data_IF_773944423249
#
_entry.id   IF_773944423249
#
_cell.length_a   1.000
_cell.length_b   1.000
_cell.length_c   1.000
_cell.angle_alpha   90.00
_cell.angle_beta   90.00
_cell.angle_gamma   90.00
#
_symmetry.space_group_name_H-M   'P 1'
#
loop_
_entity.id
_entity.type
_entity.pdbx_description
1 polymer ?
#
# COMPACT_ATOMS: atom_id res chain seq x y z
N UNK A 1 8.95 -10.99 -17.57
CA UNK A 1 8.56 -10.90 -16.16
C UNK A 1 8.44 -9.47 -15.74
N UNK A 2 7.79 -8.90 -15.82
CA UNK A 2 7.37 -7.41 -15.35
C UNK A 2 7.41 -7.28 -13.80
N UNK A 3 7.80 -6.50 -13.34
CA UNK A 3 7.35 -5.64 -12.14
C UNK A 3 7.41 -4.31 -11.67
N UNK A 4 6.06 -4.26 -10.73
CA UNK A 4 6.35 -2.63 -10.44
C UNK A 4 6.13 -2.79 -9.25
N UNK A 5 6.87 -1.52 -8.70
CA UNK A 5 6.73 -1.66 -7.21
C UNK A 5 6.96 -0.20 -7.04
N UNK A 6 5.98 0.59 -6.14
CA UNK A 6 5.59 1.89 -5.94
C UNK A 6 5.45 2.44 -4.39
N UNK A 7 6.44 2.98 -3.99
CA UNK A 7 6.47 3.48 -2.45
C UNK A 7 5.31 4.80 -1.91
N UNK A 8 4.54 4.85 -1.70
CA UNK A 8 4.12 6.34 -1.28
C UNK A 8 3.29 6.31 0.31
N UNK A 9 3.07 7.43 0.65
CA UNK A 9 2.36 8.10 1.70
C UNK A 9 0.73 8.24 1.92
N UNK A 10 0.15 7.46 2.36
CA UNK A 10 -1.41 8.19 2.13
C UNK A 10 -2.62 7.71 3.50
N UNK A 11 -3.28 8.15 3.21
CA UNK A 11 -4.01 8.08 4.71
C UNK A 11 -4.68 6.33 4.65
N UNK A 12 -5.09 5.56 5.42
CA UNK A 12 -6.52 4.60 5.57
C UNK A 12 -7.22 4.73 4.83
N UNK A 13 -7.93 6.11 4.74
CA UNK A 13 -9.31 6.27 3.89
C UNK A 13 -8.93 6.48 2.24
N UNK A 14 -7.90 7.34 2.04
CA UNK A 14 -7.61 7.21 0.57
C UNK A 14 -7.05 6.21 0.57
N UNK A 15 -6.17 5.20 1.03
CA UNK A 15 -5.99 3.56 0.43
C UNK A 15 -7.24 3.24 0.35
N UNK A 16 -8.33 3.03 1.02
CA UNK A 16 -9.85 2.41 1.28
C UNK A 16 -10.66 2.68 -0.20
N UNK A 17 -10.42 4.24 0.26
CA UNK A 17 -11.16 4.80 -1.91
C UNK A 17 -10.88 4.00 -2.66
N UNK A 18 -9.26 4.51 -2.94
CA UNK A 18 -8.46 3.99 -3.45
C UNK A 18 -9.02 2.12 -4.13
N UNK A 19 -9.10 1.55 -3.44
CA UNK A 19 -8.73 0.33 -3.48
C UNK A 19 -10.55 -0.39 -3.37
N UNK A 20 -11.24 0.47 -2.92
CA UNK A 20 -13.09 -0.04 -3.40
C UNK A 20 -12.84 0.37 -5.14
N UNK A 21 -12.67 1.80 -5.07
CA UNK A 21 -12.65 2.41 -6.54
C UNK A 21 -11.84 1.28 -7.72
N UNK A 22 -10.84 1.07 -7.27
CA UNK A 22 -9.89 -0.08 -8.65
C UNK A 22 -10.73 -1.58 -8.75
N UNK A 23 -10.95 -2.11 -7.33
CA UNK A 23 -11.69 -3.74 -7.33
C UNK A 23 -13.23 -3.38 -7.43
N UNK A 24 -13.95 -2.52 -7.58
CA UNK A 24 -14.80 -2.44 -8.40
C UNK A 24 -15.19 -2.14 -9.71
N UNK A 25 -14.22 -1.51 -10.32
CA UNK A 25 -14.10 -0.87 -11.77
C UNK A 25 -13.51 -1.81 -12.58
N UNK A 26 -12.50 -2.45 -11.85
CA UNK A 26 -11.90 -3.85 -12.83
C UNK A 26 -12.15 -5.01 -12.12
N UNK A 27 -13.06 -5.16 -11.13
CA UNK A 27 -13.60 -6.52 -10.73
C UNK A 27 -12.87 -7.59 -10.25
N UNK A 28 -12.00 -6.79 -9.09
CA UNK A 28 -10.65 -7.82 -8.71
C UNK A 28 -11.38 -8.40 -7.20
N UNK A 29 -10.91 -9.15 -6.62
CA UNK A 29 -11.35 -9.76 -5.44
C UNK A 29 -9.93 -9.12 -4.32
N UNK A 30 -10.77 -8.78 -3.32
CA UNK A 30 -9.80 -8.19 -2.32
C UNK A 30 -9.90 -9.17 -1.58
N UNK A 31 -8.17 -9.13 -0.36
CA UNK A 31 -8.17 -10.29 0.37
C UNK A 31 -7.14 -9.39 1.54
N UNK A 32 -7.99 -9.47 2.19
CA UNK A 32 -6.82 -8.97 3.60
C UNK A 32 -6.15 -9.96 3.94
N UNK A 33 -4.63 -9.35 4.33
CA UNK A 33 -4.15 -10.47 4.92
C UNK A 33 -2.88 -9.84 5.66
N UNK A 34 -3.65 -10.22 6.82
CA UNK A 34 -3.00 -9.67 8.10
C UNK A 34 -1.52 -11.07 8.80
N UNK A 35 -0.05 -9.81 9.01
CA UNK A 35 0.90 -10.58 8.85
C UNK A 35 1.62 -11.41 10.29
N UNK A 36 0.84 -10.41 11.58
CA UNK A 36 1.13 -11.09 13.01
C UNK A 36 -0.13 -10.72 13.78
N UNK A 37 -0.47 -12.00 14.07
CA UNK A 37 -0.39 -13.34 13.53
C UNK A 37 -1.09 -13.45 12.17
N UNK A 38 -0.42 -14.31 11.44
CA UNK A 38 -0.83 -15.03 9.96
C UNK A 38 -2.04 -15.05 10.02
N UNK A 39 -2.73 -14.25 8.63
CA UNK A 39 -4.31 -14.64 8.89
C UNK A 39 -4.76 -14.29 7.53
N UNK A 40 -5.40 -14.91 6.51
CA UNK A 40 -6.27 -14.35 5.33
C UNK A 40 -7.96 -14.06 5.80
N UNK A 41 -8.70 -13.71 5.40
CA UNK A 41 -9.55 -13.06 4.62
C UNK A 41 -10.12 -12.10 3.86
N UNK A 42 -10.93 -13.14 2.96
CA UNK A 42 -11.57 -12.51 2.15
C UNK A 42 -12.70 -11.67 1.95
N UNK A 43 -12.73 -10.54 1.81
CA UNK A 43 -13.47 -9.38 1.99
C UNK A 43 -14.77 -9.87 1.14
N UNK A 44 -15.84 -10.11 1.52
CA UNK A 44 -17.12 -10.91 0.90
C UNK A 44 -18.25 -9.36 1.22
N UNK A 45 -19.15 -9.42 0.38
CA UNK A 45 -20.29 -7.83 0.44
C UNK A 45 -19.50 -7.03 0.41
N UNK A 46 -19.92 -5.78 1.08
CA UNK A 46 -19.24 -4.77 1.58
C UNK A 46 -17.87 -4.24 2.16
N UNK A 47 -17.23 -3.74 1.52
CA UNK A 47 -15.67 -3.43 1.83
C UNK A 47 -15.63 -2.17 2.52
N UNK A 48 -15.90 -2.31 3.84
CA UNK A 48 -16.02 -1.19 4.69
C UNK A 48 -14.63 -0.58 5.96
N UNK A 49 -14.76 0.59 5.96
CA UNK A 49 -13.22 1.29 6.66
C UNK A 49 -13.30 1.33 7.62
N UNK A 50 -14.36 0.96 8.21
CA UNK A 50 -14.35 0.51 9.73
C UNK A 50 -13.79 -1.11 10.03
N UNK A 51 -14.10 -1.54 9.08
CA UNK A 51 -13.56 -3.40 8.68
C UNK A 51 -12.09 -3.27 8.96
N UNK A 52 -11.80 -2.38 7.39
CA UNK A 52 -10.24 -2.13 8.00
C UNK A 52 -9.69 -1.35 8.36
N UNK A 53 -10.10 -0.06 9.09
CA UNK A 53 -9.37 0.18 10.35
C UNK A 53 -9.35 -1.01 11.95
N UNK A 54 -10.26 -1.85 12.24
CA UNK A 54 -10.16 -2.80 12.85
C UNK A 54 -8.96 -3.91 12.51
N UNK A 55 -9.01 -4.08 11.45
CA UNK A 55 -7.95 -5.08 11.18
C UNK A 55 -6.10 -4.72 11.12
N UNK A 56 -6.15 -3.39 10.67
CA UNK A 56 -4.68 -2.22 11.13
C UNK A 56 -4.57 -2.62 12.58
N UNK A 57 -5.51 -2.19 13.71
CA UNK A 57 -5.55 -1.98 15.35
C UNK A 57 -4.94 -3.52 15.61
N UNK A 58 -5.16 -5.01 14.65
CA UNK A 58 -4.93 -6.45 14.95
C UNK A 58 -3.69 -6.53 14.36
N UNK A 59 -2.69 -5.38 13.83
CA UNK A 59 -1.89 -5.89 13.42
C UNK A 59 -1.12 -5.16 11.72
N UNK A 60 0.13 -5.08 11.33
CA UNK A 60 0.79 -5.43 9.84
C UNK A 60 -0.54 -5.75 9.33
N UNK A 61 -0.74 -5.04 8.35
CA UNK A 61 -2.12 -5.48 6.79
C UNK A 61 -2.00 -5.29 5.31
N UNK A 62 -1.78 -5.85 4.61
CA UNK A 62 -1.99 -6.16 3.36
C UNK A 62 -3.25 -6.20 2.65
N UNK A 63 -3.25 -5.67 1.79
CA UNK A 63 -4.50 -5.87 1.24
C UNK A 63 -3.90 -6.24 -0.22
N UNK A 64 -4.54 -8.18 -0.81
CA UNK A 64 -4.05 -8.30 -1.47
C UNK A 64 -5.36 -8.60 -2.80
N UNK A 65 -4.90 -7.83 -4.15
CA UNK A 65 -5.90 -8.05 -5.49
C UNK A 65 -6.12 -8.97 -6.26
N UNK A 66 -6.65 -9.91 -6.66
CA UNK A 66 -6.75 -10.90 -7.23
C UNK A 66 -7.49 -10.95 -8.74
N UNK A 67 -7.88 -10.62 -9.89
CA UNK A 67 -8.41 -11.04 -11.02
C UNK A 67 -9.33 -12.55 -11.15
N UNK A 68 -8.95 -13.50 -10.05
CA UNK A 68 -9.44 -14.77 -10.08
C UNK A 68 -9.40 -15.12 -8.75
N UNK A 69 -10.52 -16.00 -8.06
CA UNK A 69 -10.38 -16.47 -6.56
C UNK A 69 -9.25 -17.15 -6.26
N UNK A 70 -8.49 -16.71 -5.16
CA UNK A 70 -7.27 -16.78 -4.62
C UNK A 70 -7.01 -18.45 -3.69
N UNK A 71 -6.35 -18.65 -3.81
CA UNK A 71 -6.40 -19.95 -2.67
C UNK A 71 -5.94 -19.40 -1.70
N UNK A 72 -6.71 -19.52 -0.47
CA UNK A 72 -6.69 -19.10 0.85
C UNK A 72 -6.13 -19.94 1.99
N UNK A 73 -5.61 -21.30 1.77
CA UNK A 73 -5.31 -22.22 2.47
C UNK A 73 -3.74 -22.16 2.89
N UNK A 74 -3.55 -21.17 2.38
CA UNK A 74 -1.54 -20.69 2.73
C UNK A 74 -1.18 -20.35 4.16
N UNK A 75 -0.11 -20.89 4.63
CA UNK A 75 0.31 -20.62 6.05
C UNK A 75 1.55 -19.53 6.17
N UNK A 76 1.41 -19.64 5.07
CA UNK A 76 2.85 -17.89 5.58
C UNK A 76 2.49 -16.51 4.44
N UNK A 77 2.77 -15.55 4.58
CA UNK A 77 2.65 -14.53 3.08
C UNK A 77 3.27 -15.55 2.04
N UNK A 78 4.97 -15.41 1.84
CA UNK A 78 5.49 -15.99 1.19
C UNK A 78 4.51 -17.32 0.06
N UNK A 79 3.66 -18.22 1.02
CA UNK A 79 3.38 -19.47 0.24
C UNK A 79 1.98 -18.89 -0.36
N UNK A 80 1.36 -17.74 0.20
CA UNK A 80 -0.05 -17.39 -0.73
C UNK A 80 0.14 -16.72 -2.13
N UNK A 81 1.45 -15.92 -1.85
CA UNK A 81 1.59 -15.32 -2.84
C UNK A 81 2.51 -16.13 -3.96
N UNK A 82 3.15 -17.18 -3.36
CA UNK A 82 3.20 -18.28 -4.65
C UNK A 82 2.10 -19.13 -4.93
N UNK A 83 1.41 -19.11 -4.42
CA UNK A 83 -0.10 -19.62 -4.98
C UNK A 83 -0.93 -19.22 -5.74
N UNK A 84 -0.82 -17.76 -5.41
CA UNK A 84 -1.46 -16.23 -6.22
C UNK A 84 -0.84 -15.76 -7.11
N UNK A 85 0.50 -16.19 -8.27
CA UNK A 85 0.76 -15.60 -8.73
C UNK A 85 0.20 -14.20 -9.76
N UNK A 86 1.02 -13.19 -9.64
CA UNK A 86 0.21 -12.25 -10.45
C UNK A 86 -0.56 -11.20 -9.47
N UNK A 87 -0.81 -11.62 -7.98
CA UNK A 87 -1.62 -10.62 -7.21
C UNK A 87 -0.89 -9.57 -7.30
N UNK A 88 -1.82 -8.30 -6.85
CA UNK A 88 -1.54 -6.93 -6.56
C UNK A 88 -1.64 -7.29 -5.10
N UNK A 89 -0.17 -6.82 -4.60
CA UNK A 89 -0.12 -6.17 -3.55
C UNK A 89 0.31 -4.94 -2.83
N UNK A 90 -0.74 -4.41 -2.02
CA UNK A 90 -0.94 -3.06 -0.77
C UNK A 90 -0.64 -3.01 0.25
N UNK A 91 0.88 -2.97 0.20
CA UNK A 91 1.06 -2.75 1.98
C UNK A 91 0.47 -1.25 2.68
N UNK A 92 -0.25 -1.17 3.88
CA UNK A 92 -1.06 -0.15 4.13
C UNK A 92 0.24 -0.07 5.65
N UNK A 93 0.22 1.77 4.86
CA UNK A 93 1.58 2.35 5.90
C UNK A 93 0.35 2.74 7.32
N UNK A 94 0.42 2.41 8.64
CA UNK A 94 -0.13 2.76 9.65
C UNK A 94 0.08 4.25 10.31
N UNK A 95 -1.02 5.51 10.40
CA UNK A 95 -0.80 6.42 11.29
C UNK A 95 -0.52 5.76 12.85
N UNK A 96 0.78 6.46 13.38
CA UNK A 96 1.13 6.34 14.72
C UNK A 96 1.16 7.14 15.47
N UNK A 97 1.59 7.29 17.07
CA UNK A 97 2.43 8.16 17.57
C UNK A 97 3.91 8.50 16.95
N UNK A 98 3.81 7.93 16.81
CA UNK A 98 5.43 7.98 15.94
C UNK A 98 4.99 8.80 14.51
N UNK A 99 4.31 8.91 13.87
CA UNK A 99 3.88 9.62 12.29
C UNK A 99 3.16 8.93 11.35
N UNK A 100 2.91 8.87 10.35
CA UNK A 100 2.55 7.88 9.02
C UNK A 100 3.41 7.39 8.49
N UNK A 101 3.36 6.00 8.27
CA UNK A 101 4.18 5.00 7.75
C UNK A 101 3.72 5.29 6.61
N UNK A 102 4.88 4.52 5.54
CA UNK A 102 4.82 4.32 4.29
C UNK A 102 4.10 3.21 3.50
N UNK A 103 3.56 2.86 2.89
CA UNK A 103 2.80 2.07 2.09
C UNK A 103 2.97 1.84 0.39
N UNK A 104 3.48 0.68 0.27
CA UNK A 104 3.84 0.10 -0.61
C UNK A 104 2.84 -0.68 -1.73
N UNK A 105 2.72 -0.24 -3.16
CA UNK A 105 1.83 -1.37 -4.08
C UNK A 105 3.24 -2.08 -4.93
N UNK A 106 2.79 -3.62 -4.95
CA UNK A 106 4.15 -4.14 -5.43
C UNK A 106 3.06 -5.26 -6.65
N UNK A 107 3.76 -5.70 -7.27
CA UNK A 107 3.03 -6.42 -8.22
C UNK A 107 4.29 -7.22 -9.20
N UNK A 108 4.32 -8.65 -9.67
CA UNK A 108 5.09 -9.54 -10.39
C UNK A 108 4.30 -10.63 -11.21
N UNK A 109 4.45 -10.45 -12.64
CA UNK A 109 3.96 -11.56 -13.20
C UNK A 109 4.51 -11.43 -14.89
N UNK A 110 4.85 -12.89 -15.67
CA UNK A 110 4.98 -12.67 -16.93
C UNK A 110 3.79 -13.05 -17.84
N UNK A 111 2.13 -12.58 -17.48
CA UNK A 111 1.35 -13.30 -17.97
C UNK A 111 0.82 -11.61 -18.32
N UNK A 112 0.67 -11.50 -19.49
CA UNK A 112 0.04 -9.92 -20.27
C UNK A 112 -1.39 -9.68 -19.61
N UNK A 113 -2.29 -10.17 -19.48
CA UNK A 113 -3.58 -10.33 -18.80
C UNK A 113 -2.93 -9.26 -17.41
N UNK A 114 -2.52 -10.33 -16.63
CA UNK A 114 -1.90 -9.64 -15.27
C UNK A 114 -1.63 -8.26 -15.15
N UNK A 115 -0.38 -8.29 -16.06
CA UNK A 115 0.50 -7.30 -15.96
C UNK A 115 -0.72 -5.82 -16.52
N UNK A 116 -1.57 -6.39 -17.54
CA UNK A 116 -2.46 -5.29 -17.99
C UNK A 116 -3.52 -4.66 -16.71
N UNK A 117 -3.80 -5.69 -15.86
CA UNK A 117 -4.58 -4.90 -15.00
C UNK A 117 -3.67 -4.12 -13.90
N UNK A 118 -2.17 -4.86 -13.68
CA UNK A 118 -1.38 -4.45 -12.53
C UNK A 118 -0.95 -2.76 -13.12
N UNK A 119 -1.24 -2.67 -14.65
CA UNK A 119 -0.50 -1.28 -15.02
C UNK A 119 -2.38 -0.66 -14.58
N UNK A 120 -3.10 -0.75 -14.65
CA UNK A 120 -3.98 0.03 -14.74
C UNK A 120 -4.35 0.67 -12.99
N UNK A 121 -3.97 -0.32 -12.66
CA UNK A 121 -4.12 0.22 -10.75
C UNK A 121 -3.14 0.77 -10.63
N UNK A 122 -1.68 0.62 -11.10
CA UNK A 122 -0.63 1.43 -10.88
C UNK A 122 -0.30 2.72 -10.97
N UNK A 123 -1.44 3.14 -12.86
CA UNK A 123 -1.74 4.34 -13.39
C UNK A 123 -3.07 5.00 -12.37
N UNK A 124 -3.69 4.56 -11.37
CA UNK A 124 -4.95 4.84 -10.89
C UNK A 124 -3.67 5.42 -10.14
N UNK A 125 -3.42 4.53 -8.87
CA UNK A 125 -2.12 5.51 -7.40
C UNK A 125 -1.44 6.30 -7.72
N UNK A 126 -0.78 6.20 -9.61
CA UNK A 126 -0.23 7.70 -10.03
C UNK A 126 -0.84 8.89 -9.90
N UNK A 127 -2.83 8.46 -10.22
CA UNK A 127 -3.25 10.03 -10.65
C UNK A 127 -3.38 10.19 -9.40
N UNK A 128 -3.56 9.60 -8.30
CA UNK A 128 -4.24 10.68 -6.79
C UNK A 128 -2.87 10.61 -5.90
N UNK A 129 -1.52 10.65 -6.32
CA UNK A 129 -0.24 10.49 -6.01
C UNK A 129 0.60 11.56 -6.88
N UNK A 130 0.81 12.78 -6.00
CA UNK A 130 2.17 13.78 -6.56
C UNK A 130 3.47 12.98 -6.36
N UNK A 131 4.40 13.43 -6.92
CA UNK A 131 5.86 12.86 -6.91
C UNK A 131 6.87 13.92 -6.54
N UNK A 132 7.93 13.44 -5.43
CA UNK A 132 8.56 14.15 -4.76
C UNK A 132 8.86 14.17 -3.47
N UNK A 133 10.01 14.09 -2.69
CA UNK A 133 9.94 14.16 -1.26
C UNK A 133 11.52 14.90 -1.00
N UNK A 134 12.06 14.92 -0.04
CA UNK A 134 13.39 14.59 0.91
C UNK A 134 13.34 14.13 1.76
N UNK A 135 14.45 12.83 2.22
CA UNK A 135 14.69 12.06 2.82
C UNK A 135 15.82 12.94 3.87
N UNK A 136 15.54 13.05 5.06
CA UNK A 136 16.45 13.39 6.08
C UNK A 136 16.71 12.66 7.02
N UNK A 137 18.21 12.17 7.21
CA UNK A 137 18.82 11.46 8.65
C UNK A 137 18.22 12.59 9.76
N UNK A 138 17.77 12.11 10.30
CA UNK A 138 17.70 12.99 11.92
C UNK A 138 18.65 13.03 13.00
N UNK A 139 19.90 12.27 12.48
CA UNK A 139 20.91 12.26 13.50
C UNK A 139 21.89 13.24 13.25
N UNK A 140 22.26 13.70 12.07
CA UNK A 140 22.98 14.58 11.35
C UNK A 140 22.37 15.54 10.42
N UNK A 141 21.09 16.00 10.19
CA UNK A 141 20.37 16.51 8.94
C UNK A 141 20.76 16.20 7.80
N UNK A 142 21.44 15.38 7.43
CA UNK A 142 21.74 15.15 6.02
C UNK A 142 20.50 14.78 5.33
N UNK A 143 20.36 15.40 4.27
CA UNK A 143 19.12 15.75 2.98
C UNK A 143 19.33 14.78 1.46
N UNK A 144 18.46 14.10 1.18
CA UNK A 144 18.55 13.61 -0.26
C UNK A 144 17.39 13.69 -0.78
N UNK A 145 17.06 14.45 -2.09
CA UNK A 145 16.53 14.62 -2.82
C UNK A 145 15.63 13.30 -3.12
N UNK A 146 14.65 12.71 -3.08
CA UNK A 146 13.62 11.13 -3.68
C UNK A 146 12.58 11.80 -4.22
N UNK A 147 13.18 11.84 -5.71
CA UNK A 147 12.04 12.46 -6.15
C UNK A 147 11.03 11.43 -7.24
N UNK A 148 11.32 10.23 -6.61
CA UNK A 148 10.54 8.95 -6.91
C UNK A 148 9.58 8.80 -6.17
N UNK A 149 9.53 9.28 -4.99
CA UNK A 149 8.72 8.77 -3.85
C UNK A 149 7.36 9.28 -4.29
N UNK A 150 6.67 8.92 -3.53
CA UNK A 150 5.21 9.44 -3.62
C UNK A 150 4.36 9.77 -2.75
N UNK A 151 3.21 10.51 -2.77
CA UNK A 151 2.34 11.12 -1.30
C UNK A 151 1.08 11.44 -2.16
N UNK A 152 -0.10 11.08 -1.58
CA UNK A 152 -1.48 11.96 -1.40
C UNK A 152 -1.19 13.10 -0.66
N UNK A 153 -2.97 13.79 -1.44
CA UNK A 153 -2.57 15.34 -0.36
C UNK A 153 -3.04 14.61 1.13
N UNK A 154 -4.20 13.72 1.69
CA UNK A 154 -4.05 13.38 2.90
C UNK A 154 -3.31 13.21 3.90
N UNK A 155 -1.97 12.72 3.30
CA UNK A 155 -0.43 12.68 3.67
C UNK A 155 -0.02 13.96 3.98
N UNK A 156 0.29 14.74 2.86
CA UNK A 156 0.85 15.96 3.13
C UNK A 156 0.10 16.95 3.94
N UNK A 157 -1.13 17.11 3.87
CA UNK A 157 -2.10 17.75 4.90
C UNK A 157 -1.96 17.35 6.38
N UNK A 158 -1.85 15.67 6.87
CA UNK A 158 -0.89 15.38 8.16
C UNK A 158 0.73 15.88 8.16
N UNK A 159 1.33 15.64 7.03
CA UNK A 159 2.65 16.73 7.19
C UNK A 159 2.65 18.05 7.71
N UNK A 160 1.80 19.08 6.90
CA UNK A 160 1.80 20.02 7.67
C UNK A 160 0.71 20.42 8.86
N UNK A 161 -0.12 18.90 9.31
CA UNK A 161 -0.29 19.49 10.50
C UNK A 161 1.17 18.75 12.07
N UNK A 162 2.25 18.67 10.81
CA UNK A 162 3.34 18.23 11.70
C UNK A 162 3.59 16.89 12.23
N UNK A 163 3.14 16.35 11.47
CA UNK A 163 2.74 14.47 11.99
C UNK A 163 4.32 14.13 10.52
N UNK A 164 5.24 13.38 11.79
CA UNK A 164 6.09 13.07 10.81
C UNK A 164 5.71 12.10 9.68
N UNK A 165 6.57 12.01 8.85
CA UNK A 165 6.44 11.06 7.83
C UNK A 165 7.50 9.65 7.51
N UNK A 166 7.48 8.32 7.71
CA UNK A 166 8.57 7.44 8.04
C UNK A 166 8.42 6.68 6.91
N UNK A 167 9.88 6.71 6.97
CA UNK A 167 9.88 5.16 6.10
C UNK A 167 9.64 3.66 6.26
N UNK A 168 9.21 2.52 5.82
CA UNK A 168 9.08 1.35 5.96
C UNK A 168 9.67 0.65 7.00
N UNK A 169 11.15 1.39 6.83
CA UNK A 169 12.27 0.67 7.66
C UNK A 169 13.39 1.82 7.45
N UNK A 170 14.60 1.62 8.34
CA UNK A 170 15.62 2.61 8.42
C UNK A 170 14.95 3.92 9.50
N UNK A 171 15.93 5.05 9.90
CA UNK A 171 15.97 5.81 10.52
C UNK A 171 15.95 7.15 10.06
N UNK A 172 15.54 7.14 8.56
CA UNK A 172 15.06 8.75 8.19
C UNK A 172 13.73 9.14 8.12
N UNK A 173 13.66 10.21 8.17
CA UNK A 173 12.01 11.06 7.77
C UNK A 173 11.95 11.61 6.41
N UNK A 174 10.84 11.76 6.24
CA UNK A 174 10.58 12.62 4.58
C UNK A 174 10.12 13.65 5.12
N UNK A 175 10.41 14.92 4.27
CA UNK A 175 9.94 16.47 3.56
C UNK A 175 8.97 16.32 2.76
N UNK A 176 7.98 15.87 2.45
CA UNK A 176 6.88 16.37 2.02
C UNK A 176 7.26 17.80 0.96
N UNK A 177 6.94 18.05 -0.72
CA UNK A 177 7.21 19.22 -0.82
C UNK A 177 5.76 19.40 -1.51
N UNK A 178 5.67 20.79 -1.76
CA UNK A 178 4.34 21.30 -2.20
C UNK A 178 3.92 20.65 -3.61
#
# INVERSE_FOLDING_TARGET
MKSISIQFHATTEEIFNFVASVSSELGLIITMMILKPFNLERVEGEFSLCNLNAKLEEGDLRLVLNTNSPCLESKSPNSFLDENPGSIVIDIGSLSSLGLQESALSFISDEKAKISVANKVASRLKNITKTGAVAVNPVNGAEAKIRSHRFTEGAKLKYDEGIKILPVAGNSLYKLSD
#
